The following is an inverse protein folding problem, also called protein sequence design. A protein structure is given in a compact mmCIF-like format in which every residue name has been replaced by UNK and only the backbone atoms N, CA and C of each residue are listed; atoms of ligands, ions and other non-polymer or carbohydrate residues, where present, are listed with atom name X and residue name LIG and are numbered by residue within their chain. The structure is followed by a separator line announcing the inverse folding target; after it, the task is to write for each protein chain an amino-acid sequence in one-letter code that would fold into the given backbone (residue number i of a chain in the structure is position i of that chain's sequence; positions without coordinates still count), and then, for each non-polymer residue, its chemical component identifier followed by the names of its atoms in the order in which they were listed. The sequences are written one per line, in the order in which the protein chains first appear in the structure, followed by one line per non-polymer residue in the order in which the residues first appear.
data_IF_907227511575
#
_entry.id   IF_907227511575
#
_cell.length_a   1.000
_cell.length_b   1.000
_cell.length_c   1.000
_cell.angle_alpha   90.00
_cell.angle_beta   90.00
_cell.angle_gamma   90.00
#
_symmetry.space_group_name_H-M   'P 1'
#
loop_
_entity.id
_entity.type
_entity.pdbx_description
1 polymer ?
#
# COMPACT_ATOMS: atom_id res chain seq x y z
N UNK A 1 18.35 25.64 -13.16
CA UNK A 1 17.78 24.67 -12.49
C UNK A 1 17.71 23.90 -13.28
N UNK A 2 18.12 22.83 -13.22
CA UNK A 2 18.15 21.46 -14.29
C UNK A 2 16.90 20.58 -14.33
N UNK A 3 16.72 20.00 -15.76
CA UNK A 3 15.56 19.32 -15.93
C UNK A 3 14.67 18.08 -14.87
N UNK A 4 15.62 17.77 -14.38
CA UNK A 4 15.44 16.78 -13.02
C UNK A 4 14.89 17.55 -12.16
N UNK A 5 15.50 18.77 -11.49
CA UNK A 5 14.09 19.80 -10.26
C UNK A 5 13.17 19.74 -11.00
N UNK A 6 12.97 20.31 -12.27
CA UNK A 6 11.62 20.50 -12.84
C UNK A 6 10.65 19.29 -12.37
N UNK A 7 11.29 17.92 -13.26
CA UNK A 7 10.72 17.16 -12.88
C UNK A 7 10.55 16.80 -11.85
N UNK A 8 11.11 16.95 -10.61
CA UNK A 8 11.08 16.48 -9.31
C UNK A 8 9.54 17.77 -8.63
N UNK A 9 9.48 18.65 -9.52
CA UNK A 9 8.23 19.55 -8.93
C UNK A 9 7.07 19.54 -9.62
N UNK A 10 7.01 19.34 -10.99
CA UNK A 10 6.05 18.11 -11.45
C UNK A 10 5.24 17.75 -11.07
N UNK A 11 6.05 16.39 -10.42
CA UNK A 11 5.92 15.16 -10.13
C UNK A 11 5.38 14.71 -8.76
N UNK A 12 5.30 16.09 -7.65
CA UNK A 12 5.51 16.05 -6.71
C UNK A 12 4.50 14.85 -5.80
N UNK A 13 3.43 14.59 -6.94
CA UNK A 13 2.66 14.34 -6.25
C UNK A 13 2.54 12.57 -6.26
N UNK A 14 3.23 12.11 -7.24
CA UNK A 14 3.61 10.22 -7.33
C UNK A 14 3.76 9.87 -6.29
N UNK A 15 3.20 8.34 -6.48
CA UNK A 15 3.90 7.69 -5.18
C UNK A 15 5.66 7.20 -5.30
N UNK A 16 6.06 7.51 -6.73
CA UNK A 16 7.44 6.99 -7.16
C UNK A 16 7.79 7.26 -8.68
N UNK A 17 9.06 6.68 -8.60
CA UNK A 17 9.72 7.18 -9.92
C UNK A 17 9.72 5.58 -10.20
N UNK A 18 9.73 5.65 -11.89
CA UNK A 18 10.53 4.61 -12.39
C UNK A 18 11.04 5.35 -13.68
N UNK A 19 12.33 4.71 -13.56
CA UNK A 19 13.73 5.83 -14.17
C UNK A 19 13.95 4.46 -15.34
N UNK A 20 14.30 4.86 -16.81
CA UNK A 20 14.48 3.77 -17.64
C UNK A 20 15.94 4.36 -18.05
N UNK A 21 17.22 3.64 -17.67
CA UNK A 21 18.55 3.72 -18.50
C UNK A 21 18.57 3.48 -19.23
N UNK A 22 18.88 3.81 -20.39
CA UNK A 22 19.14 3.53 -21.81
C UNK A 22 21.11 3.86 -21.99
N UNK A 23 21.63 4.89 -21.32
CA UNK A 23 23.06 5.01 -21.64
C UNK A 23 23.48 6.11 -19.97
N UNK A 24 24.32 5.26 -19.60
CA UNK A 24 24.04 6.53 -18.25
C UNK A 24 25.28 7.39 -18.13
N UNK A 25 25.24 8.65 -17.55
CA UNK A 25 25.85 9.74 -17.15
C UNK A 25 25.96 9.82 -15.74
N UNK A 26 27.29 9.84 -15.54
CA UNK A 26 27.53 10.16 -13.90
C UNK A 26 26.59 11.22 -13.21
N UNK A 27 25.93 10.67 -12.21
CA UNK A 27 25.21 12.05 -11.12
C UNK A 27 24.03 12.62 -11.75
N UNK A 28 23.49 12.21 -12.94
CA UNK A 28 22.56 12.79 -13.76
C UNK A 28 20.66 11.75 -12.92
N UNK A 29 21.37 10.90 -11.64
CA UNK A 29 20.06 9.88 -11.25
C UNK A 29 19.65 10.74 -10.05
N UNK A 30 20.50 11.09 -9.60
CA UNK A 30 20.94 10.92 -8.23
C UNK A 30 20.23 12.42 -7.54
N UNK A 31 19.35 13.29 -8.10
CA UNK A 31 18.56 13.90 -7.84
C UNK A 31 16.92 13.12 -7.33
N UNK A 32 16.12 12.28 -8.20
CA UNK A 32 15.73 11.16 -8.67
C UNK A 32 16.16 10.51 -7.36
N UNK A 33 16.43 10.13 -7.30
CA UNK A 33 16.99 8.68 -6.32
C UNK A 33 17.00 9.54 -4.86
N UNK A 34 17.32 10.75 -4.72
CA UNK A 34 17.59 11.35 -3.24
C UNK A 34 16.10 12.21 -3.22
N UNK A 35 15.47 11.72 -4.00
CA UNK A 35 13.70 12.07 -3.87
C UNK A 35 12.79 12.37 -2.52
N UNK A 36 13.41 10.74 -2.26
CA UNK A 36 12.85 10.15 -0.68
C UNK A 36 11.65 9.51 -1.63
N UNK A 37 11.28 9.38 -2.67
CA UNK A 37 10.06 8.45 -2.90
C UNK A 37 10.89 7.22 -3.62
N UNK A 38 10.15 6.05 -3.19
CA UNK A 38 10.26 4.29 -4.10
C UNK A 38 10.58 5.14 -5.39
N UNK A 39 11.93 4.55 -5.76
CA UNK A 39 12.31 4.35 -7.07
C UNK A 39 12.51 3.35 -8.16
N UNK A 40 12.16 2.62 -8.91
CA UNK A 40 12.50 1.75 -9.69
C UNK A 40 13.35 2.14 -10.91
N UNK A 41 14.56 1.83 -11.19
CA UNK A 41 15.50 1.92 -12.06
C UNK A 41 15.64 0.40 -12.39
N UNK A 42 15.33 1.03 -14.42
CA UNK A 42 15.82 -0.26 -15.29
C UNK A 42 16.62 0.20 -15.96
N UNK A 43 17.71 -0.56 -16.11
CA UNK A 43 18.88 -0.36 -17.65
C UNK A 43 19.11 -1.43 -18.30
N UNK A 44 20.00 -1.36 -19.43
CA UNK A 44 20.58 -1.86 -20.36
C UNK A 44 22.17 -2.47 -19.41
N UNK A 45 21.97 -3.33 -19.41
CA UNK A 45 23.64 -4.15 -19.27
C UNK A 45 24.80 -3.51 -19.47
N UNK A 46 25.87 -3.37 -19.01
CA UNK A 46 27.22 -2.72 -19.05
C UNK A 46 27.12 -1.15 -19.59
N UNK A 47 26.05 -0.29 -19.75
CA UNK A 47 26.04 0.71 -20.07
C UNK A 47 25.47 1.71 -18.28
N UNK A 48 26.65 1.79 -17.42
CA UNK A 48 26.27 2.68 -16.47
C UNK A 48 26.06 2.48 -15.28
N UNK A 49 25.47 0.62 -15.51
CA UNK A 49 25.02 0.02 -14.30
C UNK A 49 25.63 -0.15 -13.15
N UNK A 50 27.11 -0.22 -13.21
CA UNK A 50 27.63 0.07 -11.74
C UNK A 50 27.54 1.31 -10.96
N UNK A 51 27.54 2.45 -11.81
CA UNK A 51 27.37 3.57 -11.02
C UNK A 51 25.81 3.66 -10.62
N UNK A 52 24.58 3.45 -11.33
CA UNK A 52 23.44 3.16 -10.89
C UNK A 52 23.62 2.40 -9.68
N UNK A 53 24.27 1.18 -9.51
CA UNK A 53 23.81 0.45 -8.83
C UNK A 53 24.91 0.79 -7.03
N UNK A 54 25.65 1.61 -7.57
CA UNK A 54 26.52 2.56 -6.21
C UNK A 54 25.62 3.59 -6.04
N UNK A 55 24.97 4.23 -6.78
CA UNK A 55 23.89 5.07 -6.41
C UNK A 55 22.72 4.48 -5.48
N UNK A 56 22.31 3.57 -5.88
CA UNK A 56 21.38 2.68 -4.96
C UNK A 56 21.86 2.35 -3.62
N UNK A 57 22.56 1.85 -3.67
CA UNK A 57 23.21 1.53 -2.12
C UNK A 57 23.49 1.82 -1.07
N UNK A 58 23.28 3.75 -1.63
CA UNK A 58 23.46 4.73 0.17
C UNK A 58 22.23 4.57 0.86
N UNK A 59 22.52 3.87 2.41
CA UNK A 59 21.33 3.61 3.05
C UNK A 59 20.43 4.98 2.83
N UNK A 60 19.44 4.71 3.28
CA UNK A 60 18.33 5.49 3.21
C UNK A 60 17.19 5.76 1.53
N UNK A 61 18.10 5.25 0.92
CA UNK A 61 17.30 5.80 -0.44
C UNK A 61 16.21 4.35 -0.68
N UNK A 62 15.46 4.54 -1.06
CA UNK A 62 14.11 3.29 -1.01
C UNK A 62 14.42 3.08 -2.85
N UNK A 63 15.18 2.63 -3.27
CA UNK A 63 15.51 2.16 -4.78
C UNK A 63 15.90 0.50 -5.04
N UNK A 64 14.89 -0.04 -6.03
CA UNK A 64 14.59 -1.00 -6.58
C UNK A 64 15.65 -1.13 -8.24
N UNK A 65 16.77 -1.78 -8.07
CA UNK A 65 17.01 -1.38 -9.79
C UNK A 65 17.85 -2.68 -10.26
N UNK A 66 17.40 -3.06 -11.61
CA UNK A 66 17.50 -3.68 -12.61
C UNK A 66 18.32 -3.41 -13.74
N UNK A 67 19.67 -4.28 -14.03
CA UNK A 67 20.09 -3.81 -14.87
C UNK A 67 20.06 -5.48 -15.70
N UNK A 68 19.62 -5.12 -16.73
CA UNK A 68 19.60 -6.75 -17.88
C UNK A 68 20.05 -6.36 -19.13
N UNK A 69 20.69 -7.56 -20.15
CA UNK A 69 20.65 -7.44 -21.61
C UNK A 69 18.89 -7.00 -22.51
N UNK A 70 17.87 -7.51 -21.42
CA UNK A 70 16.38 -7.07 -22.16
C UNK A 70 15.83 -6.26 -21.18
N UNK A 71 15.81 -5.05 -21.24
CA UNK A 71 15.01 -4.42 -20.27
C UNK A 71 13.61 -4.31 -20.57
N UNK A 72 13.20 -4.54 -21.19
CA UNK A 72 11.54 -4.68 -22.29
C UNK A 72 11.42 -6.46 -21.46
N UNK A 73 12.13 -6.99 -21.07
CA UNK A 73 11.97 -7.79 -20.57
C UNK A 73 10.49 -8.22 -19.48
N UNK A 74 10.07 -9.58 -19.19
CA UNK A 74 8.81 -9.65 -18.27
C UNK A 74 9.86 -9.59 -16.86
N UNK A 75 10.72 -9.70 -16.67
CA UNK A 75 11.70 -9.88 -15.49
C UNK A 75 12.26 -7.89 -14.78
N UNK A 76 12.22 -7.26 -15.62
CA UNK A 76 12.45 -5.91 -15.43
C UNK A 76 11.32 -4.73 -15.20
N UNK A 77 10.59 -5.08 -16.30
CA UNK A 77 8.95 -4.57 -16.20
C UNK A 77 8.05 -5.31 -14.72
N UNK A 78 8.46 -6.45 -14.62
CA UNK A 78 8.02 -6.82 -13.29
C UNK A 78 8.07 -6.29 -12.49
N UNK A 79 9.15 -5.52 -11.93
CA UNK A 79 9.22 -4.16 -10.43
C UNK A 79 8.43 -3.33 -10.66
N UNK A 80 8.07 -2.48 -11.55
CA UNK A 80 6.89 -1.60 -11.70
C UNK A 80 5.74 -1.60 -10.98
N UNK A 81 5.17 -2.90 -10.68
CA UNK A 81 3.99 -3.57 -9.64
C UNK A 81 4.41 -3.37 -8.80
N UNK A 82 5.67 -2.90 -7.93
CA UNK A 82 5.69 -2.42 -6.40
C UNK A 82 5.53 -1.39 -6.78
N UNK A 83 5.32 -0.11 -7.35
CA UNK A 83 5.09 1.07 -7.45
C UNK A 83 3.22 1.08 -7.67
N UNK A 84 2.69 0.09 -8.74
CA UNK A 84 1.42 0.21 -8.66
C UNK A 84 0.87 -0.20 -7.58
N UNK A 85 1.48 -1.54 -6.73
CA UNK A 85 1.00 -2.10 -5.12
C UNK A 85 1.06 -0.47 -3.97
N UNK A 86 2.14 -0.27 -3.78
CA UNK A 86 1.90 1.22 -3.08
C UNK A 86 0.89 2.22 -3.57
N UNK A 87 0.47 2.15 -4.83
CA UNK A 87 -0.34 3.52 -5.26
C UNK A 87 -1.84 2.92 -4.88
N UNK A 88 -1.80 1.32 -5.00
CA UNK A 88 -3.21 1.14 -4.54
C UNK A 88 -3.98 0.90 -3.08
N UNK A 89 -2.59 0.98 -2.33
CA UNK A 89 -2.29 1.01 -0.65
C UNK A 89 -2.09 2.50 -0.33
N UNK A 90 -1.98 3.07 -1.02
CA UNK A 90 -1.98 4.78 -0.59
C UNK A 90 -3.24 5.35 -0.41
N UNK A 91 -4.22 4.54 -1.96
CA UNK A 91 -5.83 5.06 -1.90
C UNK A 91 -6.61 4.21 -1.43
N UNK A 92 -5.81 2.97 -0.99
CA UNK A 92 -6.79 2.55 0.20
C UNK A 92 -7.54 3.20 1.58
N UNK A 93 -8.27 2.40 1.59
CA UNK A 93 -9.40 2.21 2.96
C UNK A 93 -9.58 1.65 3.53
N UNK A 94 -8.83 0.99 4.73
CA UNK A 94 -9.46 0.07 5.71
C UNK A 94 -10.77 0.61 6.74
N UNK A 95 -11.88 -0.36 6.58
CA UNK A 95 -12.49 0.12 7.62
C UNK A 95 -12.47 -0.54 8.81
N UNK A 96 -12.49 -0.54 9.92
CA UNK A 96 -12.63 -0.85 10.98
C UNK A 96 -13.73 -0.53 12.13
N UNK A 97 -14.04 -1.92 12.17
CA UNK A 97 -15.74 -1.67 12.51
C UNK A 97 -15.57 -2.14 14.18
N UNK A 98 -15.68 -1.58 15.31
CA UNK A 98 -15.33 -1.90 16.50
C UNK A 98 -16.40 -1.54 17.34
N UNK A 99 -16.51 -2.22 18.90
CA UNK A 99 -17.40 -2.36 19.97
C UNK A 99 -17.50 -0.88 20.45
N UNK A 100 -18.75 0.11 20.56
CA UNK A 100 -18.75 1.42 21.41
C UNK A 100 -17.88 1.86 22.36
N UNK A 101 -16.94 0.97 23.16
CA UNK A 101 -15.89 0.45 24.22
C UNK A 101 -14.80 0.81 23.39
N UNK A 102 -14.98 -0.12 22.54
CA UNK A 102 -13.42 0.01 21.81
C UNK A 102 -13.01 1.64 21.05
N UNK A 103 -14.37 2.29 20.26
CA UNK A 103 -14.53 3.35 19.58
C UNK A 103 -14.00 4.47 20.95
N UNK A 104 -14.52 4.69 21.84
CA UNK A 104 -14.08 5.33 22.85
C UNK A 104 -12.73 4.94 23.12
N UNK A 105 -12.47 4.32 23.77
CA UNK A 105 -10.79 4.16 23.90
C UNK A 105 -9.85 4.31 22.77
N UNK A 106 -9.73 4.26 21.25
CA UNK A 106 -9.33 4.83 20.46
C UNK A 106 -9.77 6.33 20.16
N UNK A 107 -10.33 7.08 20.75
CA UNK A 107 -10.90 8.55 20.01
C UNK A 107 -9.94 9.41 21.24
N UNK A 108 -10.51 8.34 22.70
CA UNK A 108 -9.88 9.52 23.70
C UNK A 108 -8.60 8.98 24.09
N UNK A 109 -7.93 9.55 24.02
CA UNK A 109 -6.21 9.42 24.36
C UNK A 109 -5.83 9.56 25.51
N UNK A 110 -6.50 8.15 26.19
CA UNK A 110 -6.37 8.07 27.75
C UNK A 110 -4.85 7.30 27.72
N UNK A 111 -4.24 8.12 28.48
CA UNK A 111 -2.67 7.20 28.47
C UNK A 111 -2.20 6.06 29.16
N UNK A 112 -3.12 4.92 28.97
CA UNK A 112 -3.27 3.51 29.08
C UNK A 112 -4.13 2.71 28.07
N UNK A 113 -4.02 3.79 26.70
CA UNK A 113 -4.77 3.15 25.17
C UNK A 113 -3.42 3.41 24.19
N UNK A 114 -2.63 3.52 24.24
CA UNK A 114 -1.21 4.02 23.94
C UNK A 114 -1.28 3.18 22.63
N UNK A 115 -1.41 1.60 22.65
CA UNK A 115 -1.42 0.34 21.68
C UNK A 115 -1.96 0.81 20.53
N UNK A 116 -3.38 1.33 20.25
CA UNK A 116 -4.39 0.80 19.30
C UNK A 116 -4.13 2.28 18.51
N UNK A 117 -4.08 3.12 18.57
CA UNK A 117 -3.75 4.74 18.73
C UNK A 117 -2.39 4.59 17.81
N UNK A 118 -1.66 4.02 18.60
CA UNK A 118 -0.30 4.07 18.07
C UNK A 118 -0.05 2.58 16.57
N UNK A 119 -1.15 1.84 16.69
CA UNK A 119 -0.83 0.62 15.62
C UNK A 119 -1.07 1.12 14.50
N UNK A 120 -2.89 2.09 14.39
CA UNK A 120 -3.69 3.04 13.54
C UNK A 120 -2.29 3.88 12.61
N UNK A 121 -1.61 4.30 13.87
CA UNK A 121 -0.51 5.47 13.32
C UNK A 121 0.51 4.97 12.14
N UNK A 122 1.19 3.72 12.80
CA UNK A 122 1.89 2.84 12.50
C UNK A 122 1.31 2.23 11.31
N UNK A 123 0.24 1.96 10.58
CA UNK A 123 0.09 1.33 9.85
C UNK A 123 -0.34 2.04 8.52
N UNK A 124 -0.69 3.96 9.11
CA UNK A 124 -0.51 4.65 7.70
C UNK A 124 0.85 4.97 7.35
N UNK A 125 1.57 5.08 8.69
CA UNK A 125 3.13 5.71 8.24
C UNK A 125 3.94 4.68 7.22
N UNK A 126 3.33 3.15 7.37
CA UNK A 126 3.79 2.17 6.52
C UNK A 126 3.77 2.18 5.70
N UNK A 127 2.11 2.26 5.39
CA UNK A 127 1.23 1.78 4.05
C UNK A 127 0.72 2.78 3.48
N UNK A 128 0.69 3.97 3.96
CA UNK A 128 -0.63 5.10 3.40
C UNK A 128 -1.33 4.72 3.60
N UNK A 129 -2.34 3.96 3.91
CA UNK A 129 -3.63 3.42 4.37
C UNK A 129 -4.04 4.09 5.00
N UNK A 130 -5.45 4.88 5.02
CA UNK A 130 -6.20 5.50 5.71
C UNK A 130 -7.23 4.95 6.71
N UNK A 131 -6.90 4.55 7.79
CA UNK A 131 -7.85 4.07 8.86
C UNK A 131 -9.17 4.97 8.69
N UNK A 132 -10.36 3.94 9.03
CA UNK A 132 -11.68 4.71 8.84
C UNK A 132 -11.97 3.73 10.25
N UNK A 133 -12.43 4.10 11.27
CA UNK A 133 -12.98 3.84 12.75
C UNK A 133 -14.84 4.41 12.65
N UNK A 134 -15.66 3.42 12.86
CA UNK A 134 -16.87 2.63 13.05
C UNK A 134 -17.50 2.42 14.33
N UNK A 135 -18.26 2.75 14.93
CA UNK A 135 -18.83 1.58 15.99
C UNK A 135 -20.04 0.84 14.99
N UNK A 136 -20.48 -0.63 15.62
CA UNK A 136 -20.56 -1.28 15.09
C UNK A 136 -22.19 -1.01 14.88
N UNK A 137 -23.06 -0.68 16.34
CA UNK A 137 -24.33 0.09 16.24
C UNK A 137 -24.46 0.95 14.79
N UNK A 138 -23.41 2.08 15.10
CA UNK A 138 -23.64 3.00 13.62
C UNK A 138 -23.65 2.34 12.16
N UNK A 139 -22.50 1.18 11.95
CA UNK A 139 -22.50 0.39 10.78
C UNK A 139 -23.54 -0.49 10.62
N UNK A 140 -24.17 -1.12 12.00
CA UNK A 140 -25.60 -1.71 11.75
C UNK A 140 -26.62 -0.59 11.15
N UNK A 141 -27.18 0.29 12.01
CA UNK A 141 -28.03 1.26 11.61
C UNK A 141 -28.05 1.63 9.68
N UNK A 142 -26.28 2.18 9.64
CA UNK A 142 -26.18 2.80 8.51
C UNK A 142 -26.41 1.85 7.19
N UNK A 143 -26.18 1.05 7.64
CA UNK A 143 -25.33 -0.10 6.34
C UNK A 143 -26.59 -1.37 6.51
N UNK A 144 -26.31 -2.37 7.34
CA UNK A 144 -26.95 -3.60 8.18
C UNK A 144 -28.35 -3.14 7.69
N UNK A 145 -29.03 -2.47 8.54
CA UNK A 145 -30.80 -2.82 8.78
C UNK A 145 -31.82 -2.21 7.76
N UNK A 146 -30.85 -1.52 6.59
CA UNK A 146 -31.24 -0.84 5.01
C UNK A 146 -30.88 -1.95 3.93
N UNK A 147 -30.45 -3.17 4.31
CA UNK A 147 -30.48 -4.33 3.37
C UNK A 147 -31.97 -4.81 3.28
N UNK A 148 -32.56 -5.29 2.32
CA UNK A 148 -33.82 -6.17 2.06
C UNK A 148 -33.49 -7.42 2.15
N UNK A 149 -33.73 -7.75 3.42
CA UNK A 149 -33.40 -9.43 3.97
C UNK A 149 -34.16 -10.70 2.57
N UNK A 150 -34.56 -10.41 1.48
CA UNK A 150 -34.95 -11.01 0.18
C UNK A 150 -33.50 -11.14 -0.72
N UNK A 151 -32.95 -9.81 -0.53
CA UNK A 151 -31.74 -9.78 -1.22
C UNK A 151 -30.60 -10.77 -1.03
N UNK A 152 -30.78 -10.74 0.40
CA UNK A 152 -29.60 -11.00 1.45
C UNK A 152 -29.52 -12.53 1.42
N UNK A 153 -31.36 -13.00 0.91
CA UNK A 153 -31.27 -14.37 1.22
C UNK A 153 -30.71 -14.95 -0.09
N UNK A 154 -30.73 -14.27 -0.78
CA UNK A 154 -30.03 -14.52 -2.38
C UNK A 154 -28.83 -15.17 -2.35
N UNK A 155 -27.78 -14.36 -1.50
CA UNK A 155 -26.34 -14.15 -1.31
C UNK A 155 -26.07 -15.47 -0.60
N UNK A 156 -26.94 -15.14 0.72
CA UNK A 156 -26.59 -16.43 1.84
C UNK A 156 -26.64 -17.42 1.05
N UNK A 157 -28.19 -17.82 0.22
CA UNK A 157 -27.99 -19.23 -0.24
C UNK A 157 -27.23 -19.72 -1.19
N UNK A 158 -26.39 -18.51 -2.26
CA UNK A 158 -25.56 -18.82 -3.05
C UNK A 158 -23.77 -19.25 -2.33
N UNK A 159 -23.81 -18.58 -0.62
CA UNK A 159 -22.49 -18.64 -0.15
C UNK A 159 -22.66 -20.61 0.63
N UNK A 160 -23.85 -20.99 1.14
CA UNK A 160 -24.48 -21.84 1.23
C UNK A 160 -24.14 -23.60 0.37
N UNK A 161 -25.14 -23.03 -0.81
CA UNK A 161 -24.49 -24.07 -1.92
C UNK A 161 -23.17 -24.05 -2.32
N UNK A 162 -22.34 -23.70 -2.10
CA UNK A 162 -20.96 -23.26 -2.39
C UNK A 162 -20.04 -23.23 -1.17
N UNK A 163 -20.33 -23.71 -0.22
CA UNK A 163 -19.23 -24.19 1.18
C UNK A 163 -19.05 -25.62 1.05
N UNK A 164 -17.74 -25.93 1.46
CA UNK A 164 -17.28 -27.03 1.44
C UNK A 164 -17.57 -27.62 2.57
N UNK A 165 -18.53 -27.15 3.38
CA UNK A 165 -19.05 -28.28 4.58
C UNK A 165 -19.75 -27.19 5.52
N UNK A 166 -20.64 -27.50 5.83
CA UNK A 166 -21.18 -26.67 7.23
C UNK A 166 -20.69 -27.69 8.46
N UNK A 167 -20.31 -26.51 9.22
CA UNK A 167 -20.37 -27.43 10.65
C UNK A 167 -21.27 -26.49 11.36
N UNK A 168 -22.17 -27.46 11.92
CA UNK A 168 -23.02 -27.00 12.93
C UNK A 168 -21.81 -26.35 14.50
N UNK A 169 -22.48 -25.03 14.84
CA UNK A 169 -21.57 -24.69 16.44
C UNK A 169 -22.26 -26.04 17.45
N UNK A 170 -21.02 -26.39 18.25
CA UNK A 170 -21.32 -27.29 19.17
C UNK A 170 -22.27 -26.16 20.38
N UNK A 171 -23.10 -26.63 20.48
CA UNK A 171 -24.30 -25.69 21.48
C UNK A 171 -24.05 -26.78 22.93
N UNK A 172 -22.94 -27.25 22.98
CA UNK A 172 -22.50 -27.74 24.01
C UNK A 172 -21.36 -27.37 24.69
N UNK A 173 -21.47 -26.54 25.79
CA UNK A 173 -19.87 -26.00 26.83
C UNK A 173 -20.94 -25.21 27.72
N UNK A 174 -21.26 -26.11 28.58
CA UNK A 174 -21.13 -25.59 30.24
C UNK A 174 -21.07 -24.49 30.84
#
# INVERSE_FOLDING_TARGET
MSDAEEFLKSEEGAVGYLVVVLNSIVGLLDPILMSGKPVVVIGEAYSGAGEALLGSLHPGRRVITVFTRNPAGKEAISRVKHLLALDKLRNSKVLFIVSPSTKSHVTWQFPLSTDLYSVFRSINAITGVMPIIIDAEEFRLKYFNRVNEDEARIVADKWLRGAESIKEPDLRSD
#
